data_IF_173659107437
#
_entry.id   IF_173659107437
#
_cell.length_a   1.000
_cell.length_b   1.000
_cell.length_c   1.000
_cell.angle_alpha   90.00
_cell.angle_beta   90.00
_cell.angle_gamma   90.00
#
_symmetry.space_group_name_H-M   'P 1'
#
loop_
_entity.id
_entity.type
_entity.pdbx_description
1 polymer ?
#
# COMPACT_ATOMS: atom_id res chain seq x y z
N UNK A 1 3.16 -0.98 7.72
CA UNK A 1 1.79 -1.28 6.85
C UNK A 1 0.64 -1.44 7.78
N UNK A 2 0.47 -3.18 8.11
CA UNK A 2 -0.86 -3.22 9.02
C UNK A 2 -1.49 -1.95 9.63
N UNK A 3 -0.60 -1.66 10.85
CA UNK A 3 -1.21 -0.16 11.39
C UNK A 3 -0.94 0.46 10.71
N UNK A 4 -0.63 0.94 10.11
CA UNK A 4 -1.01 2.48 9.15
C UNK A 4 -2.09 2.38 8.45
N UNK A 5 -2.65 0.71 7.84
CA UNK A 5 -4.17 0.20 7.38
C UNK A 5 -5.05 0.41 7.93
N UNK A 6 -5.12 -0.01 9.21
CA UNK A 6 -6.03 0.11 10.18
C UNK A 6 -6.13 1.60 11.22
N UNK A 7 -4.92 2.50 10.63
CA UNK A 7 -5.32 3.58 11.34
C UNK A 7 -6.29 4.46 10.31
N UNK A 8 -5.96 4.40 8.76
CA UNK A 8 -6.56 4.88 7.72
C UNK A 8 -8.13 4.41 7.59
N UNK A 9 -8.14 2.91 7.82
CA UNK A 9 -9.50 2.24 7.69
C UNK A 9 -10.62 2.21 8.77
N UNK A 10 -9.93 2.32 10.10
CA UNK A 10 -10.74 2.45 11.45
C UNK A 10 -12.43 3.40 11.10
N UNK A 11 -13.13 2.88 11.42
CA UNK A 11 -14.15 4.60 11.89
C UNK A 11 -13.51 5.28 13.31
N UNK A 12 -14.43 6.55 12.90
CA UNK A 12 -14.21 7.26 14.28
C UNK A 12 -14.32 6.63 15.28
N UNK A 13 -13.35 6.82 16.43
CA UNK A 13 -13.78 5.93 17.59
C UNK A 13 -14.82 6.74 18.78
N UNK A 14 -15.53 6.37 19.19
CA UNK A 14 -16.52 7.31 20.04
C UNK A 14 -15.83 8.68 21.09
N UNK A 15 -14.32 7.91 21.77
CA UNK A 15 -13.40 8.83 22.16
C UNK A 15 -12.39 8.41 21.86
N UNK A 16 -11.20 9.64 22.51
CA UNK A 16 -9.58 9.21 21.89
C UNK A 16 -8.79 8.24 23.16
N UNK A 17 -10.03 7.89 23.78
CA UNK A 17 -9.39 6.55 24.79
C UNK A 17 -8.17 6.09 24.23
N UNK A 18 -7.03 5.17 24.61
CA UNK A 18 -6.70 3.44 24.04
C UNK A 18 -7.50 2.46 23.80
N UNK A 19 -8.12 2.15 24.67
CA UNK A 19 -9.18 1.16 24.65
C UNK A 19 -9.96 1.67 23.24
N UNK A 20 -10.81 2.49 22.89
CA UNK A 20 -11.70 2.80 21.82
C UNK A 20 -11.23 2.79 20.72
N UNK A 21 -9.68 3.34 20.39
CA UNK A 21 -8.82 3.65 19.46
C UNK A 21 -8.55 1.85 18.68
N UNK A 22 -8.09 1.00 20.16
CA UNK A 22 -7.73 -0.44 19.73
C UNK A 22 -8.88 -0.99 19.29
N UNK A 23 -10.40 -1.02 19.69
CA UNK A 23 -11.49 -1.55 19.32
C UNK A 23 -11.25 -1.14 17.91
N UNK A 24 -11.80 0.29 17.49
CA UNK A 24 -11.70 0.48 15.91
C UNK A 24 -10.73 -0.50 14.83
N UNK A 25 -9.75 -0.17 15.81
CA UNK A 25 -8.71 -0.96 14.77
C UNK A 25 -9.06 -2.40 14.87
N UNK A 26 -9.30 -3.04 15.45
CA UNK A 26 -9.53 -4.64 15.64
C UNK A 26 -10.74 -4.75 14.82
N UNK A 27 -11.80 -4.02 15.09
CA UNK A 27 -12.98 -4.61 13.98
C UNK A 27 -12.64 -4.30 12.40
N UNK A 28 -11.58 -3.41 12.16
CA UNK A 28 -11.09 -3.13 10.68
C UNK A 28 -10.35 -4.98 10.50
N UNK A 29 -9.12 -5.14 11.47
CA UNK A 29 -8.86 -6.55 11.09
C UNK A 29 -9.58 -7.57 11.09
N UNK A 30 -10.55 -7.83 11.94
CA UNK A 30 -11.39 -8.92 11.73
C UNK A 30 -12.52 -8.83 10.61
N UNK A 31 -12.33 -7.38 10.28
CA UNK A 31 -13.52 -7.28 8.57
C UNK A 31 -12.15 -7.37 7.23
N UNK A 32 -11.11 -7.82 7.85
CA UNK A 32 -9.87 -8.21 6.20
C UNK A 32 -10.38 -9.51 5.66
N UNK A 33 -10.69 -9.30 4.56
CA UNK A 33 -11.28 -10.82 3.73
C UNK A 33 -9.31 -11.49 3.77
N UNK A 34 -9.58 -12.39 4.17
CA UNK A 34 -8.45 -13.80 4.06
C UNK A 34 -7.99 -14.27 3.13
N UNK A 35 -6.42 -13.91 3.00
CA UNK A 35 -5.59 -14.83 1.62
C UNK A 35 -5.65 -15.64 1.96
N UNK A 36 -5.91 -16.67 0.89
CA UNK A 36 -5.57 -18.04 1.12
C UNK A 36 -4.94 -18.58 -0.23
N UNK A 37 -4.91 -20.07 -0.29
CA UNK A 37 -4.60 -20.47 -1.28
C UNK A 37 -5.37 -20.55 -3.12
N UNK A 38 -6.55 -20.25 -2.60
CA UNK A 38 -7.54 -19.86 -4.22
C UNK A 38 -7.40 -18.67 -4.57
N UNK A 39 -6.86 -17.52 -3.54
CA UNK A 39 -6.64 -16.20 -4.44
C UNK A 39 -5.15 -15.32 -4.19
N UNK A 40 -4.63 -16.35 -3.25
CA UNK A 40 -3.35 -15.29 -3.42
C UNK A 40 -2.54 -15.22 -4.62
N UNK A 41 -3.19 -15.72 -5.86
CA UNK A 41 -1.79 -15.73 -7.11
C UNK A 41 -2.53 -14.48 -7.34
N UNK A 42 -4.09 -13.74 -7.31
CA UNK A 42 -4.70 -12.54 -7.62
C UNK A 42 -4.66 -11.50 -6.88
N UNK A 43 -4.20 -11.26 -5.59
CA UNK A 43 -4.70 -10.67 -4.37
C UNK A 43 -2.73 -10.00 -4.03
N UNK A 44 -1.98 -11.22 -4.70
CA UNK A 44 -0.37 -11.12 -4.16
C UNK A 44 0.32 -10.99 -5.40
N UNK A 45 1.10 -10.42 -5.35
CA UNK A 45 2.83 -10.16 -5.93
C UNK A 45 4.08 -10.30 -4.95
N UNK A 46 4.94 -11.12 -5.18
CA UNK A 46 6.86 -11.11 -4.79
C UNK A 46 7.32 -10.81 -5.82
N UNK A 47 8.15 -10.40 -5.00
CA UNK A 47 9.51 -10.08 -6.09
C UNK A 47 10.90 -10.61 -5.46
N UNK A 48 12.08 -11.14 -5.79
CA UNK A 48 13.18 -10.61 -5.58
C UNK A 48 14.06 -10.13 -6.55
N UNK A 49 14.84 -8.92 -5.75
CA UNK A 49 15.81 -7.94 -6.43
C UNK A 49 16.82 -8.79 -7.44
N UNK A 50 17.58 -8.26 -8.51
CA UNK A 50 17.85 -8.67 -8.97
C UNK A 50 19.13 -7.86 -9.17
N UNK A 51 20.28 -8.10 -9.69
CA UNK A 51 21.96 -7.00 -10.52
C UNK A 51 21.08 -6.08 -10.68
N UNK A 52 21.86 -4.80 -10.31
CA UNK A 52 21.15 -3.46 -10.80
C UNK A 52 21.95 -2.42 -10.58
N UNK A 53 21.70 -1.19 -10.27
CA UNK A 53 21.88 0.32 -10.38
C UNK A 53 21.15 0.65 -9.35
N UNK A 54 22.17 1.32 -8.33
CA UNK A 54 21.73 2.34 -7.11
C UNK A 54 22.41 3.68 -7.16
N UNK A 55 21.90 4.56 -7.68
CA UNK A 55 23.01 6.19 -7.48
C UNK A 55 24.03 5.97 -8.43
N UNK A 56 23.87 5.08 -9.70
CA UNK A 56 25.26 5.00 -10.74
C UNK A 56 25.72 4.20 -9.77
N UNK A 57 25.72 3.44 -8.64
CA UNK A 57 26.37 2.18 -8.65
C UNK A 57 25.95 0.63 -8.88
N UNK A 58 26.70 -0.22 -9.58
CA UNK A 58 26.32 -1.34 -9.79
C UNK A 58 26.20 -2.53 -8.42
N UNK A 59 25.23 -2.73 -7.83
CA UNK A 59 24.90 -3.50 -6.76
C UNK A 59 24.88 -5.05 -7.27
N UNK A 60 24.80 -6.12 -6.33
CA UNK A 60 24.62 -7.10 -6.39
C UNK A 60 22.93 -7.75 -6.34
N UNK A 61 22.72 -8.85 -6.73
CA UNK A 61 21.50 -9.28 -6.56
C UNK A 61 21.22 -9.72 -5.40
N UNK A 62 19.83 -10.41 -4.51
CA UNK A 62 19.96 -10.80 -3.61
C UNK A 62 20.93 -11.75 -3.21
N UNK A 63 20.87 -12.89 -4.47
CA UNK A 63 21.62 -14.43 -4.52
C UNK A 63 22.77 -14.12 -4.18
N UNK A 64 23.33 -12.69 -4.92
CA UNK A 64 24.69 -12.57 -4.99
C UNK A 64 25.47 -11.56 -3.88
N UNK A 65 24.59 -11.17 -2.66
CA UNK A 65 25.07 -10.42 -1.75
C UNK A 65 26.11 -11.27 -0.88
N UNK A 66 27.16 -10.81 -0.54
CA UNK A 66 27.93 -11.55 1.04
C UNK A 66 27.33 -12.51 1.79
N UNK A 67 27.42 -14.16 1.96
CA UNK A 67 26.74 -15.25 2.52
C UNK A 67 25.26 -14.96 1.97
N UNK A 68 25.01 -14.80 1.23
CA UNK A 68 23.66 -15.18 0.39
C UNK A 68 23.27 -16.85 0.06
N UNK A 69 22.68 -17.22 0.73
CA UNK A 69 22.09 -18.45 0.49
C UNK A 69 21.33 -18.35 -1.06
N UNK A 70 21.85 -19.07 -2.02
CA UNK A 70 22.05 -18.87 -3.87
C UNK A 70 20.27 -20.10 -3.54
N UNK A 71 20.07 -21.32 -3.13
CA UNK A 71 18.70 -21.22 -3.20
C UNK A 71 17.41 -20.54 -2.81
N UNK A 72 17.74 -19.45 -2.07
CA UNK A 72 16.40 -18.87 -1.23
C UNK A 72 15.70 -18.28 -2.47
N UNK A 73 14.19 -18.82 -1.91
CA UNK A 73 12.83 -18.04 -2.35
C UNK A 73 12.28 -17.17 -1.69
N UNK A 74 13.09 -16.03 -0.90
CA UNK A 74 12.67 -15.20 0.20
C UNK A 74 12.60 -14.21 -0.71
N UNK A 75 11.36 -13.24 -0.36
CA UNK A 75 11.02 -12.03 -1.26
C UNK A 75 11.58 -10.98 -0.66
N UNK A 76 11.92 -9.75 -1.64
CA UNK A 76 12.60 -8.92 -1.12
C UNK A 76 11.46 -7.53 -1.18
N UNK A 77 10.86 -8.08 -2.12
CA UNK A 77 9.42 -7.08 -2.63
C UNK A 77 7.99 -7.95 -2.64
N UNK A 78 7.13 -7.17 -1.79
CA UNK A 78 5.61 -7.38 -2.13
C UNK A 78 4.69 -6.12 -2.17
N UNK A 79 3.57 -7.21 -2.88
CA UNK A 79 2.80 -5.70 -3.25
C UNK A 79 0.94 -6.60 -3.05
N UNK A 80 0.53 -6.28 -2.14
CA UNK A 80 -0.74 -7.07 -1.67
C UNK A 80 -1.84 -5.97 -1.62
N UNK A 81 -3.09 -6.70 -2.52
CA UNK A 81 -4.52 -5.93 -2.47
C UNK A 81 -4.96 -6.68 -1.39
N UNK A 82 -5.35 -5.34 -0.22
CA UNK A 82 -6.15 -6.17 0.91
C UNK A 82 -8.32 -5.74 0.64
N UNK A 83 -8.54 -6.59 1.05
CA UNK A 83 -10.11 -5.85 0.76
C UNK A 83 -10.56 -6.01 2.37
N UNK A 84 -11.43 -4.97 2.50
CA UNK A 84 -11.93 -4.92 3.74
C UNK A 84 -13.58 -5.31 3.82
N UNK A 85 -14.18 -6.36 4.15
CA UNK A 85 -15.44 -6.55 4.01
C UNK A 85 -16.55 -5.93 5.10
N UNK A 86 -16.68 -4.77 5.06
CA UNK A 86 -17.46 -3.62 5.67
C UNK A 86 -18.32 -2.98 5.00
N UNK A 87 -19.16 -2.16 5.19
CA UNK A 87 -20.04 -1.07 4.67
C UNK A 87 -19.44 -0.12 4.23
N UNK A 88 -18.64 0.19 5.52
CA UNK A 88 -17.77 1.56 5.01
C UNK A 88 -16.42 1.67 3.63
N UNK A 89 -15.70 0.12 3.64
CA UNK A 89 -14.59 0.03 2.58
C UNK A 89 -15.25 -0.76 1.72
N UNK A 90 -16.91 -1.37 1.42
CA UNK A 90 -17.44 -2.49 0.51
C UNK A 90 -16.86 -1.99 -1.13
N UNK A 91 -15.75 -2.51 -1.75
CA UNK A 91 -15.73 -2.51 -2.92
C UNK A 91 -14.71 -1.60 -2.95
N UNK A 92 -13.86 -1.18 -2.11
CA UNK A 92 -12.79 -0.27 -1.99
C UNK A 92 -11.26 -1.32 -1.76
N UNK A 93 -10.71 -1.50 -2.98
CA UNK A 93 -9.11 -1.88 -2.64
C UNK A 93 -8.67 -1.18 -2.12
N UNK A 94 -7.78 -1.79 -1.41
CA UNK A 94 -6.41 -1.58 -0.69
C UNK A 94 -5.09 -1.87 -0.82
N UNK A 95 -4.11 -1.56 -1.38
CA UNK A 95 -3.00 -2.03 -1.80
C UNK A 95 -1.18 -1.49 -0.83
N UNK A 96 -1.36 -2.59 -0.74
CA UNK A 96 -0.11 -2.60 0.65
C UNK A 96 1.01 -2.77 0.02
N UNK A 97 2.39 -2.14 -0.02
CA UNK A 97 3.34 -2.52 -0.83
C UNK A 97 4.85 -1.98 -0.30
N UNK A 98 5.94 -2.83 -0.53
CA UNK A 98 6.90 -3.09 0.32
C UNK A 98 8.09 -3.40 -0.38
N UNK A 99 9.34 -2.79 -0.72
CA UNK A 99 10.27 -3.19 -0.98
C UNK A 99 11.95 -3.10 -0.80
N UNK A 100 12.71 -3.42 -1.16
CA UNK A 100 14.43 -3.32 -1.06
C UNK A 100 14.94 -3.01 -2.26
N UNK A 101 15.72 -2.26 -2.58
CA UNK A 101 16.55 -1.85 -3.93
C UNK A 101 15.50 -1.09 -4.86
N UNK A 102 14.41 -0.49 -4.16
CA UNK A 102 13.53 0.44 -4.87
C UNK A 102 14.06 1.80 -5.66
N UNK A 103 13.37 1.99 -6.87
CA UNK A 103 14.50 3.89 -7.12
C UNK A 103 14.44 4.46 -5.86
N UNK A 104 13.60 5.27 -4.67
CA UNK A 104 13.70 5.79 -3.55
C UNK A 104 13.37 4.85 -2.73
N UNK A 105 13.66 5.89 -1.91
CA UNK A 105 13.49 5.76 0.02
C UNK A 105 11.75 6.61 0.17
N UNK A 106 10.49 5.74 0.22
CA UNK A 106 9.40 6.59 0.58
C UNK A 106 8.42 5.69 1.55
N UNK A 107 7.84 6.30 2.40
CA UNK A 107 6.79 6.11 3.07
C UNK A 107 5.20 6.98 3.11
N UNK A 108 4.43 6.00 2.35
CA UNK A 108 3.70 7.22 2.35
C UNK A 108 2.09 6.17 2.17
N UNK A 109 0.93 7.07 2.55
CA UNK A 109 -0.17 6.80 2.19
C UNK A 109 -0.77 7.93 0.98
N UNK A 110 -1.36 6.88 0.18
CA UNK A 110 -2.09 7.63 -1.27
C UNK A 110 -3.25 6.92 -1.21
N UNK A 111 -4.61 8.06 -1.45
CA UNK A 111 -5.99 7.77 -1.68
C UNK A 111 -6.18 8.52 -3.15
N UNK A 112 -6.98 7.85 -3.83
CA UNK A 112 -7.22 7.74 -5.04
C UNK A 112 -8.96 8.05 -4.66
N UNK A 113 -8.83 9.65 -4.95
CA UNK A 113 -10.67 9.71 -5.13
C UNK A 113 -11.44 9.23 -6.23
N UNK A 114 -12.70 8.85 -6.25
CA UNK A 114 -13.56 8.65 -7.67
C UNK A 114 -13.76 9.73 -8.22
N UNK A 115 -13.88 9.45 -9.78
CA UNK A 115 -13.92 10.64 -10.69
C UNK A 115 -15.41 11.00 -10.45
N UNK A 116 -15.65 12.49 -10.74
CA UNK A 116 -17.54 12.60 -10.68
C UNK A 116 -17.71 11.79 -11.75
N UNK A 117 -18.84 11.64 -11.62
CA UNK A 117 -20.18 10.85 -12.85
C UNK A 117 -19.74 11.45 -13.63
N UNK A 118 -20.26 13.07 -13.69
CA UNK A 118 -20.07 13.93 -15.08
C UNK A 118 -19.30 14.22 -15.11
N UNK A 119 -17.80 14.08 -16.31
CA UNK A 119 -17.15 15.17 -17.00
C UNK A 119 -17.52 16.67 -17.71
N UNK A 120 -17.69 17.48 -17.07
CA UNK A 120 -17.96 18.65 -17.26
C UNK A 120 -16.89 19.41 -18.33
N UNK A 121 -15.49 18.97 -18.12
CA UNK A 121 -14.12 19.43 -18.88
C UNK A 121 -13.74 18.68 -19.79
N UNK A 122 -15.12 17.78 -20.11
CA UNK A 122 -14.67 16.74 -21.43
C UNK A 122 -13.93 17.30 -22.82
N UNK A 123 -13.83 18.85 -23.10
CA UNK A 123 -13.26 18.78 -23.57
C UNK A 123 -11.83 19.67 -23.92
N UNK A 124 -11.22 19.97 -22.46
CA UNK A 124 -10.13 19.46 -22.36
C UNK A 124 -9.08 18.89 -21.55
N UNK A 125 -10.20 17.74 -21.30
CA UNK A 125 -10.16 16.22 -20.79
C UNK A 125 -10.52 15.17 -21.10
N UNK A 126 -10.43 14.59 -21.81
CA UNK A 126 -11.57 13.14 -22.52
C UNK A 126 -11.54 12.08 -21.05
N UNK A 127 -10.94 12.28 -20.19
CA UNK A 127 -10.56 11.77 -18.95
C UNK A 127 -10.17 12.55 -17.72
N UNK A 128 -10.84 12.75 -16.77
CA UNK A 128 -10.72 13.97 -15.74
C UNK A 128 -9.35 13.35 -14.96
N UNK A 129 -8.38 13.53 -14.61
CA UNK A 129 -7.70 12.89 -13.70
C UNK A 129 -8.48 12.92 -12.45
N UNK A 130 -7.74 11.20 -11.39
CA UNK A 130 -8.27 11.56 -10.04
C UNK A 130 -7.57 12.27 -9.38
N UNK A 131 -8.40 12.83 -8.33
CA UNK A 131 -8.08 13.62 -7.04
C UNK A 131 -7.30 12.53 -6.39
N UNK A 132 -5.81 12.68 -5.99
CA UNK A 132 -4.93 12.32 -5.08
C UNK A 132 -4.88 13.02 -3.63
N UNK A 133 -5.11 12.21 -2.69
CA UNK A 133 -4.09 13.13 -1.14
C UNK A 133 -3.04 11.92 -0.96
N UNK A 134 -2.18 12.62 -0.68
CA UNK A 134 -1.16 11.97 -0.43
C UNK A 134 -0.36 12.45 0.71
N UNK A 135 -0.24 11.72 1.78
CA UNK A 135 -0.19 11.64 3.24
C UNK A 135 1.57 10.60 2.90
N UNK A 136 2.60 11.99 3.14
CA UNK A 136 4.36 11.34 2.96
C UNK A 136 4.52 10.70 4.81
N UNK A 137 5.16 9.92 5.20
CA UNK A 137 5.66 9.70 6.50
C UNK A 137 7.24 9.58 6.26
N UNK A 138 7.70 9.24 5.32
CA UNK A 138 9.52 9.97 5.52
C UNK A 138 9.67 9.34 4.08
N UNK A 139 10.80 10.10 3.49
CA UNK A 139 11.34 11.22 3.92
C UNK A 139 10.42 12.65 3.88
N UNK A 140 10.71 13.24 4.23
CA UNK A 140 9.62 15.30 4.25
C UNK A 140 8.70 14.53 4.58
N UNK A 141 8.04 14.89 5.95
CA UNK A 141 6.85 14.85 6.19
C UNK A 141 5.96 15.28 5.72
N UNK A 142 4.66 15.48 5.24
CA UNK A 142 3.65 16.35 4.60
C UNK A 142 2.46 15.45 4.29
N UNK A 143 1.54 16.81 4.13
CA UNK A 143 0.06 16.28 2.79
C UNK A 143 0.11 16.84 1.56
N UNK A 144 -0.10 16.35 0.55
CA UNK A 144 -0.30 17.07 -0.50
C UNK A 144 -1.58 16.72 -1.07
N UNK A 145 -2.49 17.53 -1.51
CA UNK A 145 -3.49 17.13 -3.06
C UNK A 145 -3.32 18.03 -3.90
N UNK A 146 -3.48 16.66 -5.00
CA UNK A 146 -3.29 16.75 -6.24
C UNK A 146 -4.49 16.51 -7.38
#
# INVERSE_FOLDING_TARGET
LLQILTMIAMSPPADLTTDRIRDEKVKVLRSLRRIDQTNVRETTVRGQYTAGFVQGKKVPGYLEEEGANKSSNTETFVSIRVDIDNWQWAGVPFYLRTGKRLPTKCSEVVVYFKNPPLNLFSDSYQQLPQNKLTIRLQPDEGIEIQ
#
